data_IF_583739792800
#
_entry.id   IF_583739792800
#
_cell.length_a   1.000
_cell.length_b   1.000
_cell.length_c   1.000
_cell.angle_alpha   90.00
_cell.angle_beta   90.00
_cell.angle_gamma   90.00
#
_symmetry.space_group_name_H-M   'P 1'
#
loop_
_entity.id
_entity.type
_entity.pdbx_description
1 polymer ?
#
# COMPACT_ATOMS: atom_id res chain seq x y z
N UNK A 1 17.20 -3.78 1.05
CA UNK A 1 17.21 -5.13 0.63
C UNK A 1 15.59 -5.06 0.01
N UNK A 2 15.41 -4.49 -1.19
CA UNK A 2 14.01 -5.05 -1.58
C UNK A 2 14.04 -6.88 -2.47
N UNK A 3 12.36 -6.73 -2.71
CA UNK A 3 11.86 -8.17 -2.82
C UNK A 3 10.57 -7.95 -3.51
N UNK A 4 10.43 -8.55 -4.49
CA UNK A 4 8.87 -8.09 -5.17
C UNK A 4 9.16 -9.83 -5.70
N UNK A 5 7.47 -10.45 -5.50
CA UNK A 5 7.19 -11.58 -5.63
C UNK A 5 5.88 -11.51 -6.75
N UNK A 6 5.48 -11.87 -7.79
CA UNK A 6 4.29 -11.58 -8.79
C UNK A 6 3.79 -13.24 -7.87
N UNK A 7 2.68 -13.06 -7.62
CA UNK A 7 1.68 -14.22 -7.44
C UNK A 7 0.21 -14.25 -7.56
N UNK A 8 -0.26 -14.98 -8.42
CA UNK A 8 -1.43 -15.11 -9.03
C UNK A 8 -2.56 -13.51 -9.17
N UNK A 9 -1.79 -13.00 -10.25
CA UNK A 9 -1.90 -11.38 -10.88
C UNK A 9 -1.79 -10.47 -9.58
N UNK A 10 -0.98 -10.33 -8.79
CA UNK A 10 -0.81 -9.75 -7.51
C UNK A 10 0.47 -9.56 -7.19
N UNK A 11 0.98 -8.24 -6.83
CA UNK A 11 2.22 -7.91 -6.48
C UNK A 11 2.71 -7.51 -5.21
N UNK A 12 3.48 -8.95 -4.73
CA UNK A 12 3.68 -8.40 -3.29
C UNK A 12 4.86 -7.92 -3.18
N UNK A 13 5.12 -7.13 -2.44
CA UNK A 13 6.80 -6.39 -2.56
C UNK A 13 7.12 -5.90 -0.98
N UNK A 14 8.55 -6.31 -0.22
CA UNK A 14 8.84 -6.09 0.87
C UNK A 14 10.09 -5.54 0.70
N UNK A 15 10.20 -4.25 1.57
CA UNK A 15 11.62 -3.75 1.52
C UNK A 15 12.09 -3.22 2.82
N UNK A 16 13.16 -3.59 3.11
CA UNK A 16 13.56 -3.76 4.40
C UNK A 16 15.36 -3.23 5.25
N UNK A 17 15.06 -2.49 5.33
CA UNK A 17 16.65 -1.76 5.49
C UNK A 17 17.30 -2.36 6.69
N UNK A 18 18.08 -3.06 6.87
CA UNK A 18 18.82 -3.61 7.70
C UNK A 18 20.59 -2.79 7.88
N UNK A 19 21.46 -3.46 8.67
CA UNK A 19 22.70 -3.22 9.21
C UNK A 19 23.53 -4.29 8.52
N UNK A 20 22.80 -5.27 8.64
CA UNK A 20 23.46 -6.81 8.01
C UNK A 20 22.76 -7.66 6.73
N UNK A 21 23.32 -8.08 6.32
CA UNK A 21 22.77 -8.85 4.89
C UNK A 21 21.97 -10.05 5.20
N UNK A 22 22.28 -10.57 6.49
CA UNK A 22 21.37 -11.70 6.59
C UNK A 22 20.36 -11.32 7.39
N UNK A 23 20.70 -10.55 8.26
CA UNK A 23 19.26 -9.92 9.24
C UNK A 23 18.41 -9.28 8.12
N UNK A 24 18.68 -8.57 7.28
CA UNK A 24 18.03 -8.06 6.21
C UNK A 24 17.09 -9.62 5.37
N UNK A 25 17.58 -10.38 5.02
CA UNK A 25 16.79 -11.40 4.96
C UNK A 25 15.85 -12.37 5.66
N UNK A 26 16.31 -12.11 6.94
CA UNK A 26 15.55 -12.57 7.79
C UNK A 26 14.21 -12.01 8.27
N UNK A 27 14.12 -10.90 8.20
CA UNK A 27 13.49 -9.49 8.43
C UNK A 27 12.79 -9.61 6.95
N UNK A 28 13.00 -9.88 6.19
CA UNK A 28 11.86 -9.77 4.77
C UNK A 28 11.67 -11.22 4.49
N UNK A 29 12.03 -12.31 5.07
CA UNK A 29 11.02 -13.20 5.20
C UNK A 29 9.77 -13.31 6.25
N UNK A 30 10.34 -12.88 7.10
CA UNK A 30 9.34 -12.62 8.44
C UNK A 30 8.32 -12.10 7.81
N UNK A 31 8.79 -10.58 7.11
CA UNK A 31 7.48 -9.65 6.43
C UNK A 31 6.71 -10.65 5.07
N UNK A 32 7.33 -11.34 4.74
CA UNK A 32 6.29 -11.69 3.50
C UNK A 32 5.41 -12.89 3.79
N UNK A 33 6.05 -13.51 4.80
CA UNK A 33 4.91 -14.31 5.55
C UNK A 33 4.04 -13.73 6.03
N UNK A 34 4.24 -12.47 7.01
CA UNK A 34 2.85 -12.13 7.23
C UNK A 34 1.90 -11.86 6.44
N UNK A 35 2.48 -10.62 5.59
CA UNK A 35 1.71 -10.84 4.16
C UNK A 35 0.89 -12.00 3.54
N UNK A 36 1.37 -13.15 3.46
CA UNK A 36 0.85 -14.20 2.56
C UNK A 36 -0.10 -14.94 3.89
N UNK A 37 0.34 -15.03 5.32
CA UNK A 37 -0.89 -15.08 5.97
C UNK A 37 -2.41 -14.45 6.07
N UNK A 38 -2.30 -13.32 6.20
CA UNK A 38 -3.16 -11.91 6.02
C UNK A 38 -3.58 -12.25 4.63
N UNK A 39 -3.25 -12.52 3.83
CA UNK A 39 -3.90 -12.87 2.24
C UNK A 39 -4.51 -14.06 2.53
N UNK A 40 -4.04 -15.14 3.21
CA UNK A 40 -4.81 -16.47 3.09
C UNK A 40 -5.95 -16.06 4.12
N UNK A 41 -5.96 -15.91 5.09
CA UNK A 41 -6.77 -15.34 6.34
C UNK A 41 -7.89 -14.54 5.89
N UNK A 42 -7.86 -13.92 4.92
CA UNK A 42 -8.73 -13.04 4.40
C UNK A 42 -9.13 -13.83 2.80
N UNK A 43 -8.76 -14.72 2.12
CA UNK A 43 -9.29 -15.48 0.98
C UNK A 43 -10.40 -16.57 2.18
N UNK A 44 -9.75 -17.04 3.38
CA UNK A 44 -11.13 -17.71 3.95
C UNK A 44 -12.03 -17.36 4.52
N UNK A 45 -12.10 -16.11 5.04
CA UNK A 45 -12.92 -14.94 5.35
C UNK A 45 -13.65 -15.01 4.06
N UNK A 46 -13.56 -14.42 3.13
CA UNK A 46 -14.33 -14.39 2.03
C UNK A 46 -15.01 -15.57 1.24
N UNK A 47 -14.49 -16.82 1.58
CA UNK A 47 -14.84 -18.28 1.12
C UNK A 47 -16.27 -18.21 2.33
N UNK A 48 -15.72 -18.26 3.63
CA UNK A 48 -16.88 -18.18 4.43
C UNK A 48 -18.18 -17.57 4.63
N UNK A 49 -17.62 -16.36 3.94
CA UNK A 49 -19.18 -15.15 4.50
C UNK A 49 -19.99 -15.49 2.62
N UNK A 50 -19.30 -16.23 1.68
CA UNK A 50 -19.91 -16.59 0.98
C UNK A 50 -21.24 -18.34 1.16
N UNK A 51 -20.01 -18.67 2.11
CA UNK A 51 -21.05 -19.55 2.58
C UNK A 51 -21.70 -20.00 3.86
N UNK A 52 -22.57 -19.00 3.54
CA UNK A 52 -23.58 -18.36 4.52
C UNK A 52 -24.87 -19.80 4.49
N UNK A 53 -24.67 -21.38 4.71
CA UNK A 53 -25.50 -22.01 4.97
C UNK A 53 -25.29 -23.39 5.93
N UNK A 54 -25.21 -22.89 7.21
CA UNK A 54 -25.27 -23.98 8.10
C UNK A 54 -24.08 -24.70 8.83
N UNK A 55 -23.00 -24.27 9.56
CA UNK A 55 -22.88 -25.77 10.53
C UNK A 55 -22.85 -25.37 11.38
N UNK A 56 -23.80 -25.96 13.30
CA UNK A 56 -23.51 -25.84 14.11
C UNK A 56 -22.28 -26.48 14.47
N UNK A 57 -22.08 -26.25 15.84
CA UNK A 57 -20.95 -26.54 16.33
C UNK A 57 -19.41 -26.52 15.96
N UNK A 58 -19.10 -25.47 15.87
CA UNK A 58 -17.07 -25.69 16.20
C UNK A 58 -16.98 -24.04 17.16
N UNK A 59 -16.48 -24.00 18.30
CA UNK A 59 -16.15 -23.08 19.38
C UNK A 59 -15.25 -22.19 18.50
N UNK A 60 -15.40 -21.10 18.06
CA UNK A 60 -14.89 -20.21 17.32
C UNK A 60 -13.57 -20.38 18.27
N UNK A 61 -12.24 -20.23 18.24
CA UNK A 61 -10.91 -19.76 19.08
C UNK A 61 -11.12 -18.44 18.56
N UNK A 62 -11.02 -17.73 19.52
CA UNK A 62 -11.08 -16.51 19.33
C UNK A 62 -9.81 -16.05 19.47
N UNK A 63 -9.33 -15.68 17.98
CA UNK A 63 -8.55 -14.76 17.54
C UNK A 63 -9.01 -13.46 17.36
N UNK A 64 -9.41 -13.01 17.96
CA UNK A 64 -9.45 -11.44 17.83
C UNK A 64 -8.10 -10.75 17.69
N UNK A 65 -7.45 -11.16 16.11
CA UNK A 65 -6.95 -10.89 15.62
C UNK A 65 -8.09 -9.01 14.65
N UNK A 66 -8.32 -8.24 15.69
CA UNK A 66 -8.85 -6.95 15.04
C UNK A 66 -7.92 -6.54 13.91
N UNK A 67 -8.86 -7.31 12.77
CA UNK A 67 -8.27 -6.67 11.24
C UNK A 67 -8.67 -5.50 11.12
N UNK A 68 -7.96 -4.41 11.02
CA UNK A 68 -7.98 -3.15 10.93
C UNK A 68 -9.02 -2.89 9.41
N UNK A 69 -10.19 -2.70 9.77
CA UNK A 69 -11.11 -2.34 8.65
C UNK A 69 -10.60 -1.12 8.36
N UNK A 70 -9.94 -1.04 6.87
CA UNK A 70 -9.73 0.49 5.95
C UNK A 70 -10.76 0.97 6.21
N UNK A 71 -10.89 1.99 6.92
CA UNK A 71 -12.17 2.75 6.81
C UNK A 71 -11.57 4.48 6.36
N UNK A 72 -12.21 4.80 5.42
CA UNK A 72 -11.46 5.97 4.59
C UNK A 72 -12.18 6.72 5.38
N UNK A 73 -11.02 7.25 5.91
CA UNK A 73 -10.94 8.42 7.60
C UNK A 73 -12.04 9.79 6.84
N UNK A 74 -11.10 10.29 5.45
CA UNK A 74 -11.46 11.11 5.16
C UNK A 74 -11.41 11.62 3.45
N UNK A 75 -12.42 12.18 3.07
CA UNK A 75 -11.69 12.50 1.42
C UNK A 75 -11.82 14.28 1.08
N UNK A 76 -10.86 14.67 1.19
CA UNK A 76 -10.06 15.78 0.23
C UNK A 76 -10.24 15.54 -1.04
N UNK A 77 -11.25 16.70 -1.57
CA UNK A 77 -11.23 17.26 -2.76
C UNK A 77 -10.76 18.42 -3.35
N UNK A 78 -9.67 18.09 -4.42
CA UNK A 78 -8.91 19.30 -4.53
C UNK A 78 -9.09 19.69 -5.89
N UNK A 79 -8.74 20.87 -6.38
CA UNK A 79 -9.31 21.48 -7.58
C UNK A 79 -7.70 21.36 -8.52
N UNK A 80 -7.87 20.33 -9.70
CA UNK A 80 -6.30 20.32 -10.06
C UNK A 80 -6.21 21.23 -10.91
N UNK A 81 -4.65 21.72 -10.81
CA UNK A 81 -4.64 22.71 -11.90
C UNK A 81 -3.40 22.18 -12.70
N UNK A 82 -3.04 22.33 -13.75
CA UNK A 82 -1.65 22.40 -14.41
C UNK A 82 -0.75 23.21 -13.45
N UNK A 83 0.30 22.07 -13.86
CA UNK A 83 1.54 22.92 -12.70
C UNK A 83 2.58 21.75 -12.97
N UNK A 84 3.94 22.42 -12.79
CA UNK A 84 5.12 21.77 -13.22
C UNK A 84 5.49 21.01 -12.22
N UNK A 85 6.19 20.07 -12.21
CA UNK A 85 6.86 18.75 -11.31
C UNK A 85 7.62 20.14 -9.69
N UNK A 86 8.36 20.44 -9.75
CA UNK A 86 9.12 20.94 -8.90
C UNK A 86 8.04 22.24 -8.01
N UNK A 87 6.82 22.67 -9.23
CA UNK A 87 5.68 23.51 -8.16
C UNK A 87 4.56 22.54 -7.58
N UNK A 88 4.29 21.48 -7.50
CA UNK A 88 3.80 20.44 -7.09
C UNK A 88 4.74 19.91 -5.58
N UNK A 89 5.85 19.83 -6.31
CA UNK A 89 6.90 19.54 -4.63
C UNK A 89 6.72 20.71 -3.56
N UNK A 90 6.43 21.79 -4.30
CA UNK A 90 6.77 22.99 -3.45
C UNK A 90 5.02 23.07 -2.68
N UNK A 91 4.47 22.90 -3.15
CA UNK A 91 3.08 22.84 -2.97
C UNK A 91 2.60 21.35 -1.62
N UNK A 92 3.47 20.62 -2.59
CA UNK A 92 3.14 19.21 -1.19
C UNK A 92 3.83 19.38 -0.04
N UNK A 93 4.97 19.92 -0.03
CA UNK A 93 6.17 20.58 1.19
C UNK A 93 5.27 21.44 2.25
N UNK A 94 4.67 22.77 1.74
CA UNK A 94 3.82 23.63 2.03
C UNK A 94 2.56 22.89 2.69
N UNK A 95 2.04 22.29 2.25
CA UNK A 95 0.76 21.25 2.86
C UNK A 95 1.10 20.14 3.74
N UNK A 96 2.53 20.16 4.26
CA UNK A 96 3.28 19.20 4.94
C UNK A 96 2.25 17.88 4.39
N UNK A 97 2.24 17.27 3.32
CA UNK A 97 1.76 16.22 2.80
C UNK A 97 3.02 15.07 2.29
N UNK A 98 2.50 13.76 2.78
CA UNK A 98 3.80 12.86 2.08
C UNK A 98 3.18 12.65 0.07
N UNK A 99 2.33 12.99 0.11
CA UNK A 99 2.01 12.70 -1.70
C UNK A 99 0.90 13.93 -2.26
N UNK A 100 1.23 14.01 -3.41
CA UNK A 100 0.57 15.74 -3.73
C UNK A 100 -0.12 15.11 -5.61
N UNK A 101 -1.48 15.04 -5.60
CA UNK A 101 -2.10 15.01 -7.10
C UNK A 101 -1.72 16.04 -7.72
N UNK A 102 -1.50 16.30 -9.12
CA UNK A 102 -1.71 17.61 -9.76
C UNK A 102 -2.18 17.02 -11.41
N UNK A 103 -1.80 18.21 -11.81
CA UNK A 103 -1.81 17.96 -13.63
C UNK A 103 -0.87 18.22 -14.30
N UNK A 104 -0.12 17.92 -14.72
CA UNK A 104 0.94 17.88 -15.71
C UNK A 104 1.12 18.85 -16.57
N UNK A 105 1.78 20.17 -16.68
CA UNK A 105 1.51 20.86 -17.68
C UNK A 105 2.02 20.52 -19.08
N UNK A 106 2.94 19.51 -18.83
CA UNK A 106 3.50 19.24 -20.33
C UNK A 106 3.04 17.70 -21.04
N UNK A 107 2.54 16.77 -19.87
CA UNK A 107 1.59 15.65 -20.47
C UNK A 107 0.17 15.92 -20.35
N UNK A 108 -0.38 16.26 -20.03
CA UNK A 108 -1.35 16.63 -19.72
C UNK A 108 -1.98 15.52 -18.68
N UNK A 109 -1.55 15.52 -18.14
CA UNK A 109 -1.66 13.67 -17.45
C UNK A 109 -1.79 14.19 -16.08
N UNK A 110 -2.21 13.17 -15.30
CA UNK A 110 -2.46 13.18 -13.97
C UNK A 110 -1.75 12.29 -13.27
N UNK A 111 -0.30 13.32 -12.38
CA UNK A 111 0.42 12.46 -11.88
C UNK A 111 0.82 12.50 -10.37
N UNK A 112 1.33 11.91 -9.76
CA UNK A 112 1.57 11.95 -8.04
C UNK A 112 2.72 12.05 -7.53
N UNK A 113 3.02 13.31 -7.32
CA UNK A 113 4.52 13.25 -6.37
C UNK A 113 4.11 12.48 -5.29
N UNK A 114 5.65 11.94 -4.66
CA UNK A 114 5.64 11.77 -3.27
C UNK A 114 6.68 11.66 -2.81
N UNK A 115 6.67 11.38 -1.36
CA UNK A 115 8.26 11.18 -0.29
C UNK A 115 8.34 10.29 -0.02
N UNK A 116 9.90 9.65 -0.55
CA UNK A 116 10.21 8.30 -0.24
C UNK A 116 11.03 8.30 1.18
N UNK A 117 10.46 6.94 1.76
CA UNK A 117 11.66 6.96 2.75
C UNK A 117 13.40 7.50 2.85
N UNK A 118 13.96 7.65 1.89
CA UNK A 118 15.35 8.25 1.80
C UNK A 118 14.80 9.17 1.30
N UNK A 119 14.10 10.15 1.88
CA UNK A 119 13.91 11.65 1.53
C UNK A 119 14.28 12.55 0.18
N UNK A 120 14.28 11.45 -0.85
CA UNK A 120 14.06 12.08 -2.00
C UNK A 120 12.67 12.11 -2.63
N UNK A 121 12.34 12.53 -3.47
CA UNK A 121 10.76 12.90 -4.23
C UNK A 121 10.79 11.30 -5.91
N UNK A 122 9.46 10.92 -5.40
CA UNK A 122 9.11 10.03 -6.40
C UNK A 122 8.11 10.25 -7.48
N UNK A 123 7.94 10.04 -8.31
CA UNK A 123 7.07 10.42 -9.67
C UNK A 123 5.96 9.10 -9.70
N UNK A 124 4.72 9.30 -10.23
CA UNK A 124 3.58 7.97 -10.25
C UNK A 124 2.75 9.12 -11.56
N UNK A 125 3.46 8.45 -12.52
CA UNK A 125 2.74 8.61 -14.28
C UNK A 125 1.70 7.46 -14.24
N UNK A 126 0.41 7.63 -14.70
CA UNK A 126 -0.25 6.37 -15.19
C UNK A 126 -0.01 6.21 -16.18
N UNK A 127 -0.10 5.11 -16.93
CA UNK A 127 0.49 4.33 -18.52
C UNK A 127 -0.58 3.71 -18.74
N UNK A 128 -1.46 3.99 -19.54
CA UNK A 128 -2.63 3.89 -20.09
C UNK A 128 -2.56 2.55 -20.95
#
# INVERSE_FOLDING_TARGET
MEVTIPFNGRIVRVEESSDDMYNAIDDAVESLEQQIRKYKTRLQNKKHASTSIKFENVEPLDIDEEEPEFKVVKTKRFAIKPMNIEEAILQMEMLKHNFFVFLNADSEEVNVVYKRNDENYGLIEPEL
#
